data_IF_336782645846
#
_entry.id   IF_336782645846
#
_cell.length_a   1.000
_cell.length_b   1.000
_cell.length_c   1.000
_cell.angle_alpha   90.00
_cell.angle_beta   90.00
_cell.angle_gamma   90.00
#
_symmetry.space_group_name_H-M   'P 1'
#
loop_
_entity.id
_entity.type
_entity.pdbx_description
1 polymer ?
#
# COMPACT_ATOMS: atom_id res chain seq x y z
N UNK A 1 -21.93 5.49 0.23
CA UNK A 1 -20.69 6.08 1.16
C UNK A 1 -19.53 6.39 0.52
N UNK A 2 -19.04 7.34 0.27
CA UNK A 2 -18.37 7.98 -1.06
C UNK A 2 -16.59 6.65 -0.58
N UNK A 3 -16.34 6.05 -0.74
CA UNK A 3 -15.36 5.42 -0.44
C UNK A 3 -13.86 6.55 -0.47
N UNK A 4 -12.99 6.57 0.18
CA UNK A 4 -12.15 7.25 0.59
C UNK A 4 -11.07 6.88 -0.45
N UNK A 5 -10.28 7.73 -1.12
CA UNK A 5 -8.99 7.61 -1.94
C UNK A 5 -7.68 6.98 -1.26
N UNK A 6 -7.11 6.71 0.22
CA UNK A 6 -6.34 5.49 0.65
C UNK A 6 -7.53 4.33 0.67
N UNK A 7 -8.43 4.27 0.39
CA UNK A 7 -9.50 2.84 0.82
C UNK A 7 -8.97 2.25 -0.68
N UNK A 8 -8.81 2.76 -1.50
CA UNK A 8 -9.07 2.38 -3.18
C UNK A 8 -7.47 2.16 -3.23
N UNK A 9 -6.77 2.90 -2.82
CA UNK A 9 -5.35 2.85 -3.17
C UNK A 9 -5.08 1.19 -2.27
N UNK A 10 -5.45 1.24 -1.24
CA UNK A 10 -5.21 0.34 -0.23
C UNK A 10 -5.63 -1.47 -1.10
N UNK A 11 -7.23 -1.30 -1.70
CA UNK A 11 -7.32 -2.61 -2.48
C UNK A 11 -6.62 -2.48 -4.00
N UNK A 12 -6.11 -2.08 -5.04
CA UNK A 12 -4.91 -1.53 -5.58
C UNK A 12 -3.92 -2.44 -5.22
N UNK A 13 -3.13 -1.82 -4.14
CA UNK A 13 -2.04 -2.33 -3.57
C UNK A 13 -2.17 -3.98 -3.28
N UNK A 14 -3.00 -4.35 -2.60
CA UNK A 14 -3.53 -5.45 -2.02
C UNK A 14 -3.76 -6.16 -3.76
N UNK A 15 -4.61 -6.13 -4.32
CA UNK A 15 -4.11 -6.96 -5.61
C UNK A 15 -2.87 -6.89 -6.60
N UNK A 16 -2.09 -5.70 -6.47
CA UNK A 16 -0.97 -6.09 -6.85
C UNK A 16 0.04 -6.86 -6.11
N UNK A 17 -0.53 -7.23 -4.73
CA UNK A 17 0.52 -8.32 -3.59
C UNK A 17 -0.30 -10.22 -3.65
N UNK A 18 -1.50 -9.99 -4.13
CA UNK A 18 -1.78 -11.01 -3.81
C UNK A 18 -2.43 -11.73 -5.23
N UNK A 19 -2.93 -10.71 -6.49
CA UNK A 19 -3.34 -11.45 -7.61
C UNK A 19 -2.08 -10.82 -8.60
N UNK A 20 -1.46 -9.52 -8.22
CA UNK A 20 -0.13 -10.08 -9.87
C UNK A 20 1.01 -10.21 -9.44
N UNK A 21 0.93 -11.02 -8.06
CA UNK A 21 2.76 -11.51 -7.41
C UNK A 21 3.56 -10.46 -7.99
N UNK A 22 3.07 -8.85 -7.79
CA UNK A 22 4.20 -8.54 -7.96
C UNK A 22 5.62 -8.20 -6.59
N UNK A 23 5.02 -8.47 -6.00
CA UNK A 23 5.21 -8.43 -4.35
C UNK A 23 5.24 -9.76 -3.23
N UNK A 24 6.13 -10.36 -3.10
CA UNK A 24 6.02 -12.14 -2.44
C UNK A 24 6.19 -11.34 -0.60
N UNK A 25 5.50 -12.47 -0.48
CA UNK A 25 5.28 -12.53 1.35
C UNK A 25 6.72 -12.67 1.47
N UNK A 26 6.91 -11.61 2.63
CA UNK A 26 8.44 -11.48 2.84
C UNK A 26 8.98 -10.20 2.29
N UNK A 27 8.81 -9.87 1.15
CA UNK A 27 9.80 -9.19 0.60
C UNK A 27 8.97 -7.26 1.26
N UNK A 28 10.29 -6.99 0.86
CA UNK A 28 10.64 -5.54 1.27
C UNK A 28 9.56 -4.40 0.08
N UNK A 29 8.20 -4.22 0.26
CA UNK A 29 7.82 -3.15 -0.51
C UNK A 29 8.63 -1.92 -1.04
N UNK A 30 8.74 -1.42 -1.90
CA UNK A 30 9.42 0.26 -2.30
C UNK A 30 8.84 1.30 -1.29
N UNK A 31 10.17 1.97 -1.13
CA UNK A 31 9.77 2.97 -0.30
C UNK A 31 8.57 3.84 -0.34
N UNK A 32 7.82 4.74 0.47
CA UNK A 32 6.88 5.75 0.15
C UNK A 32 7.33 6.62 -0.84
N UNK A 33 8.64 6.87 -0.95
CA UNK A 33 8.90 7.98 -2.01
C UNK A 33 8.47 7.57 -3.53
N UNK A 34 9.35 6.19 -3.77
CA UNK A 34 9.50 5.66 -4.85
C UNK A 34 7.65 5.24 -5.56
N UNK A 35 7.03 4.28 -4.32
CA UNK A 35 5.48 3.96 -5.07
C UNK A 35 4.73 4.87 -4.96
N UNK A 36 5.27 5.99 -3.89
CA UNK A 36 4.01 7.30 -4.45
C UNK A 36 3.46 7.82 -5.99
N UNK A 37 5.28 8.13 -6.21
CA UNK A 37 5.61 8.72 -7.51
C UNK A 37 5.14 7.16 -8.32
N UNK A 38 5.20 6.43 -8.31
CA UNK A 38 4.95 5.37 -9.41
C UNK A 38 3.18 5.46 -9.46
N UNK A 39 2.36 5.27 -8.61
CA UNK A 39 1.13 5.07 -7.85
C UNK A 39 0.96 6.66 -8.54
N UNK A 40 1.65 7.90 -8.62
CA UNK A 40 0.99 9.13 -9.28
C UNK A 40 0.17 9.72 -7.87
N UNK A 41 0.70 9.34 -6.67
CA UNK A 41 0.11 9.72 -5.54
C UNK A 41 0.17 10.51 -4.49
N UNK A 42 -0.62 11.60 -3.47
CA UNK A 42 0.42 12.08 -2.52
C UNK A 42 0.86 10.58 -1.16
N UNK A 43 2.13 10.97 -0.72
CA UNK A 43 2.61 10.06 0.51
C UNK A 43 1.84 9.71 1.49
N UNK A 44 0.70 11.51 1.50
CA UNK A 44 -0.25 11.13 2.74
C UNK A 44 -1.16 10.15 2.89
N UNK A 45 -1.38 9.64 1.43
CA UNK A 45 -2.92 8.73 0.59
C UNK A 45 -1.98 7.58 0.93
N UNK A 46 -0.66 7.12 0.32
CA UNK A 46 0.06 5.87 0.10
C UNK A 46 0.06 5.54 2.10
N UNK A 47 0.43 6.74 2.72
CA UNK A 47 0.37 5.83 4.16
C UNK A 47 -0.57 5.49 5.06
N UNK A 48 -1.92 6.80 4.16
CA UNK A 48 -3.16 6.00 5.28
C UNK A 48 -3.36 4.33 4.05
N UNK A 49 -3.36 4.37 3.28
CA UNK A 49 -3.50 3.01 2.63
C UNK A 49 -2.84 1.77 3.10
N UNK A 50 -1.18 2.06 3.37
CA UNK A 50 -0.27 1.23 4.45
C UNK A 50 -1.29 1.16 5.80
N UNK A 51 -1.59 2.11 6.65
CA UNK A 51 -2.31 1.80 7.69
C UNK A 51 -3.54 1.00 7.77
N UNK A 52 -4.23 0.82 6.53
CA UNK A 52 -5.30 0.07 6.27
C UNK A 52 -4.89 -1.33 5.76
N UNK A 53 -3.72 -1.38 5.59
CA UNK A 53 -3.32 -3.05 5.04
C UNK A 53 -2.55 -3.53 6.04
N UNK A 54 -1.92 -2.57 7.52
CA UNK A 54 -1.57 -3.03 8.11
C UNK A 54 -2.60 -3.16 9.18
N UNK A 55 -3.48 -2.57 9.76
CA UNK A 55 -4.57 -3.20 10.32
C UNK A 55 -5.25 -4.30 9.62
N UNK A 56 -5.23 -4.66 8.71
CA UNK A 56 -5.74 -6.09 8.04
C UNK A 56 -4.45 -7.28 8.27
N UNK A 57 -3.33 -6.76 9.11
CA UNK A 57 -2.08 -7.80 8.78
C UNK A 57 -2.02 -8.39 7.27
N UNK A 58 -1.89 -7.44 6.02
CA UNK A 58 -1.57 -7.29 4.84
C UNK A 58 0.33 -7.15 4.83
N UNK A 59 0.67 -6.18 6.06
CA UNK A 59 1.71 -5.71 5.77
C UNK A 59 2.06 -5.50 6.40
N UNK A 60 3.62 -4.95 7.13
CA UNK A 60 3.91 -4.33 8.23
C UNK A 60 4.80 -3.44 8.28
N UNK A 61 4.34 -2.51 9.21
CA UNK A 61 5.19 -1.15 8.86
C UNK A 61 6.69 -0.93 10.04
N UNK A 62 7.42 -0.73 9.25
CA UNK A 62 8.69 -1.19 10.24
C UNK A 62 9.77 0.51 10.64
N UNK A 63 9.82 0.79 11.22
CA UNK A 63 10.37 2.19 11.26
C UNK A 63 11.99 1.90 11.43
N UNK A 64 12.67 1.94 10.38
CA UNK A 64 13.80 1.85 9.95
C UNK A 64 14.81 3.14 9.33
#
# INVERSE_FOLDING_TARGET
MQKRLSDRVADDILTMIVIEKRFLPGEKLPNEIELSGELEISRTTLREAFRILAANGVVEIRRG
#
